data_IF_740911756173
#
_entry.id   IF_740911756173
#
_cell.length_a   1.000
_cell.length_b   1.000
_cell.length_c   1.000
_cell.angle_alpha   90.00
_cell.angle_beta   90.00
_cell.angle_gamma   90.00
#
_symmetry.space_group_name_H-M   'P 1'
#
loop_
_entity.id
_entity.type
_entity.pdbx_description
1 polymer ?
#
# COMPACT_ATOMS: atom_id res chain seq x y z
N UNK A 1 14.67 4.09 9.66
CA UNK A 1 15.91 3.90 9.39
C UNK A 1 17.33 4.43 9.91
N UNK A 2 16.91 5.33 10.58
CA UNK A 2 18.22 6.28 11.74
C UNK A 2 18.46 5.86 13.00
N UNK A 3 20.20 5.21 13.10
CA UNK A 3 20.82 4.36 14.26
C UNK A 3 20.23 5.36 15.66
N UNK A 4 20.18 6.49 15.57
CA UNK A 4 19.77 7.27 16.97
C UNK A 4 18.10 7.42 17.39
N UNK A 5 17.45 6.88 15.97
CA UNK A 5 16.23 6.36 16.25
C UNK A 5 15.58 5.24 16.83
N UNK A 6 16.22 4.54 16.16
CA UNK A 6 15.89 3.22 16.93
C UNK A 6 16.94 2.46 18.58
N UNK A 7 17.99 3.46 18.45
CA UNK A 7 18.29 3.76 19.73
C UNK A 7 17.97 4.41 20.70
N UNK A 8 16.56 5.29 20.52
CA UNK A 8 15.91 5.99 21.30
C UNK A 8 14.85 4.98 22.13
N UNK A 9 14.80 4.02 21.31
CA UNK A 9 13.85 3.15 21.35
C UNK A 9 14.11 2.25 22.70
N UNK A 10 15.50 1.91 22.85
CA UNK A 10 16.17 1.58 23.89
C UNK A 10 15.47 -0.03 24.38
N UNK A 11 15.50 -0.59 25.48
CA UNK A 11 14.72 -2.19 25.47
C UNK A 11 13.56 -2.58 25.24
N UNK A 12 12.85 -1.13 24.91
CA UNK A 12 11.47 -1.65 24.29
C UNK A 12 11.26 -2.07 23.44
N UNK A 13 12.71 -2.45 22.30
CA UNK A 13 12.51 -3.55 21.18
C UNK A 13 12.47 -4.80 21.91
N UNK A 14 12.82 -5.21 22.74
CA UNK A 14 12.91 -6.28 23.00
C UNK A 14 11.54 -7.03 24.13
N UNK A 15 10.69 -5.79 24.24
CA UNK A 15 9.36 -6.14 25.42
C UNK A 15 8.62 -6.08 24.42
N UNK A 16 7.11 -6.67 24.76
CA UNK A 16 6.10 -5.98 24.78
C UNK A 16 5.69 -5.02 23.90
N UNK A 17 5.00 -4.41 22.86
CA UNK A 17 4.85 -5.61 21.56
C UNK A 17 5.81 -6.24 20.39
N UNK A 18 6.90 -5.19 20.69
CA UNK A 18 7.73 -5.67 19.64
C UNK A 18 8.56 -6.70 19.73
N UNK A 19 9.54 -7.40 20.89
CA UNK A 19 9.73 -8.86 20.66
C UNK A 19 11.17 -8.71 20.52
N UNK A 20 11.87 -8.05 19.78
CA UNK A 20 13.07 -8.20 18.98
C UNK A 20 12.80 -6.78 18.27
N UNK A 21 14.32 -6.42 17.91
CA UNK A 21 14.67 -5.29 16.73
C UNK A 21 14.31 -5.81 15.75
N UNK A 22 13.59 -4.64 14.79
CA UNK A 22 13.42 -5.09 13.08
C UNK A 22 14.67 -5.73 12.77
N UNK A 23 14.55 -7.35 11.64
CA UNK A 23 15.53 -7.74 11.09
C UNK A 23 15.20 -7.02 9.25
N UNK A 24 14.48 -6.81 8.76
CA UNK A 24 14.31 -6.41 7.51
C UNK A 24 13.71 -4.71 7.42
N UNK A 25 13.85 -4.19 6.61
CA UNK A 25 13.44 -2.93 6.34
C UNK A 25 12.06 -2.71 7.08
N UNK A 26 11.82 -1.78 8.14
CA UNK A 26 10.45 -1.49 8.55
C UNK A 26 9.77 -0.42 7.25
N UNK A 27 8.80 -0.98 6.37
CA UNK A 27 8.66 0.06 5.16
C UNK A 27 6.82 0.38 5.71
N UNK A 28 6.93 1.84 5.26
CA UNK A 28 5.16 2.20 5.00
C UNK A 28 5.02 2.98 3.73
N UNK A 29 3.88 2.95 2.99
CA UNK A 29 3.66 3.78 2.09
C UNK A 29 2.82 5.16 1.95
N UNK A 30 3.32 5.78 1.25
CA UNK A 30 2.56 7.07 1.27
C UNK A 30 1.74 7.35 0.09
N UNK A 31 0.15 7.07 0.09
CA UNK A 31 -0.55 6.84 -0.88
C UNK A 31 -0.61 8.42 -1.75
N UNK A 32 -1.19 8.19 -2.47
CA UNK A 32 -1.52 9.23 -3.67
C UNK A 32 -2.32 10.61 -3.41
N UNK A 33 -3.48 10.71 -2.44
CA UNK A 33 -3.52 11.64 -1.56
C UNK A 33 -2.68 12.48 -1.06
N UNK A 34 -1.69 11.49 -0.54
CA UNK A 34 -1.01 12.24 0.22
C UNK A 34 0.69 13.39 -0.82
N UNK A 35 0.24 12.74 -1.95
CA UNK A 35 1.02 13.62 -2.63
C UNK A 35 0.67 14.80 -2.98
N UNK A 36 1.59 16.23 -2.78
CA UNK A 36 1.88 17.53 -3.56
C UNK A 36 2.89 18.24 -3.84
N UNK A 37 2.73 19.31 -4.56
CA UNK A 37 3.81 19.97 -5.13
C UNK A 37 4.47 20.74 -3.76
N UNK A 38 5.41 21.15 -4.16
CA UNK A 38 6.09 21.89 -3.77
C UNK A 38 5.29 23.87 -3.49
N UNK A 39 5.31 24.15 -2.31
CA UNK A 39 4.62 25.57 -2.36
C UNK A 39 3.42 24.95 -1.61
N UNK A 40 2.93 23.79 -2.01
CA UNK A 40 1.19 23.98 -1.87
C UNK A 40 1.10 22.95 -0.20
N UNK A 41 0.02 24.43 -0.04
CA UNK A 41 -0.18 24.07 1.81
C UNK A 41 -1.13 22.89 2.05
N UNK A 42 -0.39 22.37 3.08
CA UNK A 42 -1.08 21.48 4.03
C UNK A 42 -1.98 21.20 4.92
N UNK A 43 -3.10 20.71 5.29
CA UNK A 43 -3.53 21.13 6.38
C UNK A 43 -3.53 20.44 7.58
N UNK A 44 -3.47 21.02 9.00
CA UNK A 44 -2.78 20.20 10.05
C UNK A 44 -4.17 19.90 10.40
N UNK A 45 -4.73 19.03 11.27
CA UNK A 45 -5.83 18.39 11.57
C UNK A 45 -6.47 18.79 12.84
N UNK A 46 -7.43 19.37 13.53
CA UNK A 46 -7.98 20.09 14.58
C UNK A 46 -7.68 19.28 15.63
N UNK A 47 -7.85 18.34 15.44
CA UNK A 47 -7.50 16.79 16.54
C UNK A 47 -5.82 16.71 16.79
N UNK A 48 -5.33 17.68 16.33
CA UNK A 48 -3.83 17.50 15.98
C UNK A 48 -2.66 18.93 16.53
N UNK A 49 -2.28 18.82 17.65
CA UNK A 49 -1.65 20.27 17.96
C UNK A 49 -0.33 20.57 16.84
N UNK A 50 0.05 19.79 16.68
CA UNK A 50 1.41 20.00 15.94
C UNK A 50 1.91 18.39 14.84
N UNK A 51 2.34 18.97 13.41
CA UNK A 51 2.49 17.75 12.50
C UNK A 51 4.29 17.75 12.89
N UNK A 52 4.95 16.38 12.74
CA UNK A 52 6.34 15.94 13.21
C UNK A 52 6.80 16.22 11.25
N UNK A 53 7.40 17.11 11.11
CA UNK A 53 8.28 17.41 10.00
C UNK A 53 9.25 16.21 9.68
N UNK A 54 9.03 15.32 8.79
CA UNK A 54 9.91 14.58 8.27
C UNK A 54 10.85 14.86 7.28
N UNK A 55 11.82 15.60 7.27
CA UNK A 55 12.77 15.72 5.94
C UNK A 55 13.45 14.19 5.76
N UNK A 56 13.19 14.14 4.80
CA UNK A 56 13.90 12.85 3.70
C UNK A 56 14.12 13.01 2.85
N UNK A 57 15.41 12.68 2.19
CA UNK A 57 15.84 11.89 0.76
C UNK A 57 14.94 10.83 0.57
N UNK A 58 14.34 11.36 -0.57
CA UNK A 58 13.77 10.27 -1.65
C UNK A 58 14.75 10.04 -3.29
N UNK A 59 15.30 8.87 -3.28
CA UNK A 59 15.17 8.16 -4.22
C UNK A 59 14.65 8.08 -5.38
N UNK A 60 15.06 8.94 -6.64
CA UNK A 60 13.54 8.50 -7.79
C UNK A 60 14.19 7.26 -8.82
N UNK A 61 13.55 5.99 -8.69
CA UNK A 61 13.53 4.61 -9.22
C UNK A 61 14.12 5.35 -11.11
N UNK A 62 14.65 5.08 -11.61
CA UNK A 62 14.89 5.65 -12.96
C UNK A 62 15.23 4.10 -14.02
N UNK A 63 15.14 3.39 -13.51
CA UNK A 63 15.35 1.80 -14.24
C UNK A 63 14.27 0.97 -13.61
N UNK A 64 13.54 0.01 -13.91
CA UNK A 64 13.06 -1.26 -13.02
C UNK A 64 13.87 -1.97 -12.42
N UNK A 65 13.62 -1.93 -10.93
CA UNK A 65 14.79 -2.59 -10.45
C UNK A 65 13.86 -3.82 -9.60
N UNK A 66 14.62 -5.08 -9.37
CA UNK A 66 13.99 -6.01 -9.40
C UNK A 66 15.09 -6.67 -8.81
N UNK A 67 15.17 -6.59 -7.57
CA UNK A 67 16.31 -8.12 -6.97
C UNK A 67 18.25 -7.43 -7.12
N UNK A 68 17.94 -6.01 -6.90
CA UNK A 68 19.10 -5.38 -7.03
C UNK A 68 19.91 -5.95 -6.12
N UNK A 69 21.42 -5.94 -7.03
CA UNK A 69 22.08 -6.22 -5.33
C UNK A 69 22.69 -4.85 -5.35
N UNK A 70 23.46 -4.62 -3.64
CA UNK A 70 23.71 -3.46 -3.42
C UNK A 70 25.09 -2.53 -3.95
N UNK A 71 26.10 -3.00 -4.73
CA UNK A 71 26.93 -2.86 -5.49
C UNK A 71 26.48 -1.87 -6.77
N UNK A 72 25.50 -2.48 -7.21
CA UNK A 72 24.93 -2.08 -8.50
C UNK A 72 23.68 -0.99 -8.35
N UNK A 73 23.00 -0.55 -7.00
CA UNK A 73 21.40 -0.70 -6.98
C UNK A 73 21.50 0.98 -7.03
N UNK A 74 22.42 2.00 -6.95
CA UNK A 74 22.33 2.78 -7.29
C UNK A 74 22.37 3.80 -8.86
N UNK A 75 22.80 2.77 -9.76
CA UNK A 75 22.60 2.63 -11.21
C UNK A 75 21.62 2.62 -11.94
N UNK A 76 20.51 1.97 -10.80
CA UNK A 76 19.31 2.03 -11.44
C UNK A 76 18.32 3.67 -10.63
N UNK A 77 18.97 4.43 -10.19
CA UNK A 77 18.27 5.56 -9.35
C UNK A 77 18.98 6.42 -10.37
N UNK A 78 17.41 7.10 -10.72
CA UNK A 78 17.64 8.71 -11.83
C UNK A 78 18.34 9.56 -10.72
N UNK A 79 17.91 9.72 -9.62
CA UNK A 79 18.33 10.75 -8.78
C UNK A 79 18.04 11.00 -7.73
N UNK A 80 17.94 12.24 -6.64
CA UNK A 80 17.89 12.59 -5.37
C UNK A 80 16.21 13.72 -5.64
N UNK A 81 15.50 13.53 -4.59
CA UNK A 81 14.68 14.59 -4.42
C UNK A 81 14.34 14.97 -3.12
N UNK A 82 13.75 16.15 -2.43
CA UNK A 82 13.55 16.55 -0.93
C UNK A 82 12.04 16.16 -1.29
N UNK A 83 11.92 15.04 -0.18
CA UNK A 83 10.41 14.66 0.54
C UNK A 83 10.20 15.60 2.04
N UNK A 84 8.70 15.75 1.89
CA UNK A 84 8.68 16.24 3.54
C UNK A 84 7.70 14.83 3.88
N UNK A 85 7.94 14.24 4.82
CA UNK A 85 7.34 13.02 5.14
C UNK A 85 6.47 13.39 6.30
N UNK A 86 5.25 14.17 6.19
CA UNK A 86 4.54 14.76 7.05
C UNK A 86 3.91 13.68 8.08
N UNK A 87 3.81 13.55 9.27
CA UNK A 87 2.94 12.94 10.25
C UNK A 87 2.40 13.57 11.37
N UNK A 88 1.40 12.77 11.74
CA UNK A 88 1.04 13.00 13.13
C UNK A 88 2.05 12.28 14.29
N UNK A 89 2.18 13.00 15.47
CA UNK A 89 3.48 12.32 16.30
C UNK A 89 2.98 10.98 16.84
N UNK A 90 3.96 10.15 16.71
CA UNK A 90 3.79 8.85 17.23
C UNK A 90 4.88 8.01 17.96
N UNK A 91 4.98 7.23 18.63
CA UNK A 91 5.74 6.46 19.01
C UNK A 91 5.74 4.87 19.44
N UNK A 92 4.60 4.88 18.78
CA UNK A 92 4.39 3.22 18.39
C UNK A 92 4.67 2.86 17.07
N UNK A 93 5.52 2.03 16.74
CA UNK A 93 6.02 1.29 15.84
C UNK A 93 5.01 -0.16 15.36
N UNK A 94 4.49 -0.91 16.48
CA UNK A 94 3.91 -1.80 16.09
C UNK A 94 2.70 -2.44 15.29
N UNK A 95 1.95 -1.50 15.29
CA UNK A 95 0.82 -1.71 13.85
C UNK A 95 0.79 -0.28 12.80
N UNK A 96 0.59 -0.59 11.70
CA UNK A 96 1.14 0.46 10.77
C UNK A 96 0.36 1.59 11.19
N UNK A 97 1.19 2.76 10.76
CA UNK A 97 0.72 4.22 10.92
C UNK A 97 -0.33 5.02 9.94
N UNK A 98 -1.28 4.22 9.62
CA UNK A 98 -1.58 4.23 8.15
C UNK A 98 -2.46 5.94 8.78
N UNK A 99 -3.63 6.04 9.45
CA UNK A 99 -4.53 7.06 10.03
C UNK A 99 -3.22 8.24 10.36
N UNK A 100 -2.25 7.81 10.45
CA UNK A 100 -1.12 9.17 10.95
C UNK A 100 -0.34 9.83 10.30
N UNK A 101 0.09 8.97 9.09
CA UNK A 101 1.06 9.02 7.67
C UNK A 101 0.36 9.38 6.22
N UNK A 102 -1.25 8.88 6.12
CA UNK A 102 -2.10 8.99 5.20
C UNK A 102 -2.30 9.82 4.82
N UNK A 103 -2.55 10.98 5.57
CA UNK A 103 -3.84 11.90 5.47
C UNK A 103 -3.41 12.81 3.97
N UNK A 104 -4.49 13.71 3.27
CA UNK A 104 -4.24 14.63 2.37
C UNK A 104 -3.13 15.35 2.52
N UNK A 105 -2.41 16.01 1.45
CA UNK A 105 -0.79 16.45 1.79
C UNK A 105 0.27 16.25 2.63
N UNK A 106 0.13 14.85 3.15
CA UNK A 106 1.27 14.95 4.08
C UNK A 106 2.30 14.02 3.23
N UNK A 107 2.58 14.73 2.25
CA UNK A 107 4.21 13.88 1.74
C UNK A 107 4.14 14.78 0.49
N UNK A 108 4.73 16.26 1.02
CA UNK A 108 5.25 17.28 0.19
C UNK A 108 6.44 16.69 -1.00
N UNK A 109 6.79 16.84 -1.92
CA UNK A 109 7.62 16.22 -2.79
C UNK A 109 8.20 17.65 -4.04
N UNK A 110 9.84 18.07 -3.60
CA UNK A 110 10.62 19.06 -4.18
C UNK A 110 10.34 18.32 -5.82
N UNK A 111 10.15 19.63 -6.54
CA UNK A 111 9.66 20.22 -8.01
C UNK A 111 10.94 19.27 -8.73
N UNK A 112 12.36 19.03 -8.41
CA UNK A 112 13.00 18.85 -9.61
C UNK A 112 13.90 18.04 -8.60
N UNK A 113 14.22 16.61 -9.63
CA UNK A 113 14.96 15.76 -9.53
C UNK A 113 15.87 15.97 -9.82
N UNK A 114 17.26 15.54 -8.91
CA UNK A 114 18.75 16.17 -9.60
C UNK A 114 19.26 14.27 -9.33
N UNK A 115 20.50 14.25 -10.88
CA UNK A 115 20.90 12.96 -10.91
C UNK A 115 21.84 13.21 -9.95
N UNK A 116 22.32 11.54 -9.22
CA UNK A 116 22.86 11.63 -8.24
C UNK A 116 24.88 12.01 -8.32
N UNK A 117 24.95 12.06 -9.35
CA UNK A 117 26.23 12.34 -9.92
C UNK A 117 26.86 14.33 -10.04
N UNK A 118 25.44 14.53 -10.18
CA UNK A 118 25.51 16.01 -10.03
C UNK A 118 25.58 16.68 -8.01
N UNK A 119 25.67 15.72 -7.07
CA UNK A 119 25.22 16.01 -5.40
C UNK A 119 26.70 16.07 -4.96
N UNK A 120 26.76 17.27 -4.40
CA UNK A 120 28.13 17.90 -3.58
C UNK A 120 28.91 16.50 -2.88
N UNK A 121 28.13 15.53 -2.50
CA UNK A 121 28.68 14.06 -1.53
C UNK A 121 28.03 13.24 -1.68
N UNK A 122 28.31 11.94 -1.54
CA UNK A 122 27.79 10.83 -1.42
C UNK A 122 26.09 10.86 -0.68
N UNK A 123 25.31 10.21 -1.63
CA UNK A 123 23.54 10.03 -0.79
C UNK A 123 23.26 10.13 0.27
N UNK A 124 24.77 9.62 0.81
CA UNK A 124 24.42 9.08 2.45
C UNK A 124 24.99 10.22 3.42
N UNK A 125 25.59 11.43 2.88
CA UNK A 125 26.58 12.28 3.48
C UNK A 125 26.02 13.72 2.91
N UNK A 126 24.51 13.82 2.81
CA UNK A 126 24.25 15.14 2.31
C UNK A 126 23.92 16.02 3.84
N UNK A 127 24.19 17.09 3.84
CA UNK A 127 23.33 18.19 5.12
C UNK A 127 21.81 18.13 5.14
N UNK A 128 21.00 18.32 5.97
CA UNK A 128 19.92 18.47 6.02
C UNK A 128 19.59 19.78 7.26
N UNK A 129 18.99 20.56 6.40
CA UNK A 129 18.35 21.48 7.43
C UNK A 129 16.86 21.57 7.39
N UNK A 130 16.03 21.87 8.50
CA UNK A 130 14.62 22.24 8.61
C UNK A 130 14.72 23.60 9.38
N UNK A 131 13.29 24.81 8.99
CA UNK A 131 13.23 25.75 9.01
C UNK A 131 12.20 25.87 9.03
N UNK A 132 11.49 26.56 10.74
CA UNK A 132 9.74 27.02 10.70
C UNK A 132 10.11 28.41 10.60
N UNK A 133 9.17 29.09 10.10
CA UNK A 133 9.36 30.78 9.63
C UNK A 133 10.77 31.32 9.34
N UNK A 134 10.91 30.42 8.63
CA UNK A 134 12.60 31.07 8.09
C UNK A 134 14.03 31.10 9.38
N UNK A 135 13.34 30.07 10.50
CA UNK A 135 14.61 29.88 11.59
C UNK A 135 14.53 28.40 11.87
N UNK A 136 15.94 27.78 11.51
CA UNK A 136 16.76 26.80 11.54
C UNK A 136 16.31 26.19 13.13
N UNK A 137 15.92 25.25 12.76
CA UNK A 137 15.26 24.33 14.24
C UNK A 137 15.45 22.77 14.06
N UNK A 138 16.19 22.56 13.19
CA UNK A 138 16.71 21.34 13.15
C UNK A 138 17.58 21.28 12.30
N UNK A 139 18.72 20.17 12.07
CA UNK A 139 19.96 20.27 11.52
C UNK A 139 20.64 18.84 11.96
N UNK A 140 20.69 17.96 10.69
CA UNK A 140 21.27 16.64 10.48
C UNK A 140 21.68 16.02 9.13
N UNK A 141 22.08 14.66 8.69
CA UNK A 141 22.98 14.35 7.54
C UNK A 141 22.25 13.26 6.59
N UNK A 142 22.05 13.03 5.69
CA UNK A 142 21.53 11.67 5.16
C UNK A 142 22.12 10.71 5.57
N UNK A 143 23.35 10.73 6.76
CA UNK A 143 24.07 9.47 7.03
C UNK A 143 23.49 9.08 8.57
N UNK A 144 24.32 8.12 9.13
CA UNK A 144 23.89 7.53 10.33
C UNK A 144 22.84 6.52 9.97
N UNK A 145 22.70 5.95 8.76
CA UNK A 145 21.40 4.90 8.02
C UNK A 145 22.42 3.25 8.84
N UNK A 146 21.21 2.86 9.27
CA UNK A 146 21.23 1.15 9.17
C UNK A 146 21.78 0.90 7.82
N UNK A 147 20.65 1.21 6.97
CA UNK A 147 21.09 0.16 5.69
C UNK A 147 21.20 1.95 4.64
N UNK A 148 22.66 1.94 3.91
CA UNK A 148 22.55 3.21 3.07
C UNK A 148 21.64 2.75 2.35
N UNK A 149 21.81 4.39 1.27
CA UNK A 149 20.98 4.18 -0.51
C UNK A 149 20.72 3.22 -0.79
N UNK A 150 21.81 2.66 -0.99
CA UNK A 150 22.23 1.14 -1.65
C UNK A 150 21.61 -0.23 -1.43
N UNK A 151 21.81 0.13 -0.06
CA UNK A 151 21.65 -1.34 0.54
C UNK A 151 20.05 -1.37 0.78
N UNK A 152 19.52 -0.16 1.48
CA UNK A 152 17.52 -0.32 1.28
C UNK A 152 17.22 -0.97 -0.05
N UNK A 153 17.83 -0.06 -1.18
CA UNK A 153 16.96 -0.22 -2.23
C UNK A 153 17.24 -1.76 -2.70
N UNK A 154 18.36 -2.12 -2.58
CA UNK A 154 18.65 -3.66 -2.82
C UNK A 154 17.60 -4.69 -1.70
N UNK A 155 17.79 -4.23 -0.46
CA UNK A 155 16.58 -5.01 0.40
C UNK A 155 15.14 -4.96 0.26
N UNK A 156 14.82 -4.06 -0.43
CA UNK A 156 13.24 -3.75 -0.85
C UNK A 156 13.40 -4.04 -2.03
N UNK A 157 13.63 -4.36 -2.83
CA UNK A 157 13.65 -4.98 -4.54
C UNK A 157 13.73 -6.69 -4.63
N UNK A 158 14.23 -7.15 -3.36
CA UNK A 158 14.31 -8.23 -3.43
C UNK A 158 12.76 -9.17 -3.30
N UNK A 159 12.02 -8.12 -2.59
CA UNK A 159 10.63 -9.09 -2.95
C UNK A 159 9.43 -7.79 -3.47
N UNK A 160 9.83 -6.49 -3.61
CA UNK A 160 8.86 -5.67 -4.61
C UNK A 160 9.70 -4.73 -5.45
N UNK A 161 9.39 -5.07 -6.41
CA UNK A 161 10.07 -4.29 -7.98
C UNK A 161 9.60 -3.17 -8.11
N UNK A 162 10.00 -1.78 -8.09
CA UNK A 162 10.33 -0.79 -7.79
C UNK A 162 10.53 -0.69 -9.64
N UNK A 163 9.63 0.99 -9.94
CA UNK A 163 9.46 1.21 -11.57
C UNK A 163 9.85 2.20 -11.65
N UNK A 164 10.17 2.54 -12.79
CA UNK A 164 10.77 4.45 -13.30
C UNK A 164 9.87 5.14 -12.67
N UNK A 165 10.06 5.98 -11.48
CA UNK A 165 9.44 7.52 -11.47
C UNK A 165 8.06 6.91 -9.76
N UNK A 166 9.12 5.54 -9.12
CA UNK A 166 9.30 5.05 -7.92
C UNK A 166 10.45 6.06 -7.00
N UNK A 167 9.16 6.15 -6.11
CA UNK A 167 10.39 7.24 -4.85
C UNK A 167 10.77 6.18 -3.40
N UNK A 168 11.68 5.89 -3.30
CA UNK A 168 12.20 5.06 -2.04
C UNK A 168 12.86 6.14 -1.22
N UNK A 169 11.97 6.69 0.14
CA UNK A 169 12.63 7.70 1.26
C UNK A 169 13.85 6.76 1.99
N UNK A 170 14.81 7.43 2.47
CA UNK A 170 15.96 6.68 3.05
C UNK A 170 15.51 7.05 4.50
N UNK A 171 14.37 7.46 4.99
CA UNK A 171 13.75 7.68 5.75
C UNK A 171 13.85 8.96 6.91
N UNK A 172 13.26 9.16 7.77
CA UNK A 172 13.08 10.57 9.06
C UNK A 172 14.78 10.49 10.05
N UNK A 173 15.53 11.26 9.77
CA UNK A 173 16.17 11.55 11.30
C UNK A 173 15.80 11.57 12.64
N UNK A 174 16.15 11.17 13.96
CA UNK A 174 15.69 11.52 15.22
C UNK A 174 15.42 12.88 15.69
N UNK A 175 14.36 13.29 16.24
CA UNK A 175 14.73 14.49 16.31
C UNK A 175 13.96 15.06 15.30
N UNK A 176 13.40 15.12 14.69
CA UNK A 176 12.26 15.49 13.71
C UNK A 176 11.66 16.35 14.30
N UNK A 177 11.60 17.81 13.77
CA UNK A 177 10.75 19.10 14.54
C UNK A 177 9.25 19.03 14.22
N UNK A 178 8.60 19.59 15.45
CA UNK A 178 7.08 20.11 15.15
C UNK A 178 6.92 20.73 14.77
N UNK A 179 6.02 21.74 13.81
CA UNK A 179 5.09 22.44 13.45
C UNK A 179 3.91 22.53 13.48
N UNK A 180 3.12 23.52 13.71
CA UNK A 180 1.80 24.05 13.48
C UNK A 180 0.96 24.37 12.43
N UNK A 181 -0.33 24.57 12.01
CA UNK A 181 -0.56 25.59 11.44
C UNK A 181 0.02 26.82 11.11
N UNK A 182 -0.55 27.77 10.59
CA UNK A 182 0.14 29.22 10.12
C UNK A 182 1.94 29.20 10.14
N UNK A 183 2.37 27.85 10.23
CA UNK A 183 3.79 28.07 9.82
C UNK A 183 3.88 27.63 8.35
N UNK A 184 5.16 28.05 8.59
CA UNK A 184 5.88 27.50 6.94
C UNK A 184 7.38 26.97 7.11
N UNK A 185 7.20 25.54 6.86
CA UNK A 185 8.43 24.70 7.16
C UNK A 185 9.02 24.57 5.71
N UNK A 186 10.15 24.83 5.95
CA UNK A 186 11.00 24.96 4.55
C UNK A 186 12.64 23.88 5.30
N UNK A 187 12.54 22.61 3.99
CA UNK A 187 13.39 21.56 4.02
C UNK A 187 14.66 22.29 3.22
N UNK A 188 15.67 21.99 3.64
CA UNK A 188 16.92 22.19 2.68
C UNK A 188 18.01 20.95 2.67
N UNK A 189 18.26 20.24 1.33
CA UNK A 189 19.03 19.45 1.78
C UNK A 189 20.54 19.60 1.03
N UNK A 190 21.76 19.70 0.78
CA UNK A 190 23.12 20.12 -0.27
C UNK A 190 22.79 19.45 -1.20
N UNK A 191 22.65 20.10 -2.34
CA UNK A 191 22.54 20.05 -3.80
C UNK A 191 21.43 19.87 -4.04
N UNK A 192 20.32 20.25 -3.85
CA UNK A 192 18.68 19.76 -3.87
C UNK A 192 18.03 21.07 -3.98
N UNK A 193 18.51 22.02 -3.50
CA UNK A 193 17.75 23.47 -3.15
C UNK A 193 16.57 23.39 -1.88
N UNK A 194 15.57 23.76 -2.27
CA UNK A 194 14.61 24.05 -0.68
C UNK A 194 13.34 23.09 -1.45
N UNK A 195 12.70 22.93 -0.26
CA UNK A 195 11.05 22.47 -0.45
C UNK A 195 10.48 23.05 0.62
N UNK A 196 9.59 23.96 0.08
CA UNK A 196 8.44 25.02 1.16
C UNK A 196 7.44 24.08 1.06
N UNK A 197 6.77 24.08 2.64
CA UNK A 197 5.21 24.05 3.08
C UNK A 197 4.53 24.42 4.01
N UNK A 198 3.67 25.26 3.69
CA UNK A 198 3.05 26.07 4.21
C UNK A 198 2.07 25.09 4.97
N UNK A 199 1.95 25.05 6.30
CA UNK A 199 1.23 24.63 7.56
C UNK A 199 0.20 25.55 7.69
N UNK A 200 -1.34 24.76 7.11
CA UNK A 200 -2.90 25.86 7.47
C UNK A 200 -3.76 25.04 8.38
N UNK A 201 -4.69 25.22 9.14
CA UNK A 201 -5.81 24.79 9.30
C UNK A 201 -6.52 23.83 8.30
N UNK A 202 -7.12 22.51 9.06
CA UNK A 202 -6.90 21.56 8.05
C UNK A 202 -8.64 21.85 7.22
N UNK A 203 -9.45 22.86 7.48
CA UNK A 203 -10.48 23.88 7.04
C UNK A 203 -10.46 24.43 5.48
N UNK A 204 -9.20 25.15 6.00
CA UNK A 204 -8.11 25.97 4.80
C UNK A 204 -7.42 25.29 3.62
N UNK A 205 -6.85 24.33 4.01
CA UNK A 205 -6.30 23.35 3.15
C UNK A 205 -6.95 22.89 1.65
N UNK A 206 -6.24 23.11 0.48
CA UNK A 206 -6.48 23.33 -0.70
C UNK A 206 -7.22 22.16 -0.97
N UNK A 207 -8.20 21.69 -1.86
CA UNK A 207 -9.04 20.26 -2.14
C UNK A 207 -7.88 20.15 -2.87
N UNK A 208 -7.88 18.49 -2.77
CA UNK A 208 -6.63 17.76 -3.50
C UNK A 208 -7.24 17.73 -5.12
N UNK A 209 -5.94 18.29 -5.41
CA UNK A 209 -5.69 17.98 -7.22
C UNK A 209 -5.29 16.27 -7.93
N UNK A 210 -6.15 15.49 -7.88
CA UNK A 210 -5.53 14.50 -7.84
C UNK A 210 -6.22 14.06 -9.69
N UNK A 211 -5.53 13.41 -10.26
CA UNK A 211 -5.85 12.76 -11.41
C UNK A 211 -7.40 11.59 -10.75
N UNK A 212 -8.12 12.67 -11.51
CA UNK A 212 -9.49 11.31 -11.35
C UNK A 212 -9.53 10.45 -12.38
N UNK A 213 -9.98 9.02 -11.73
CA UNK A 213 -9.52 7.59 -13.10
C UNK A 213 -11.10 7.86 -13.66
N UNK A 214 -11.93 7.39 -14.99
CA UNK A 214 -12.87 7.14 -14.99
C UNK A 214 -12.62 5.66 -14.85
N UNK A 215 -13.73 5.01 -14.31
CA UNK A 215 -14.34 3.97 -13.78
C UNK A 215 -15.17 2.91 -14.97
N UNK A 216 -14.81 1.67 -14.98
CA UNK A 216 -16.26 1.22 -15.70
C UNK A 216 -17.83 1.04 -15.49
N UNK A 217 -18.38 1.56 -15.89
CA UNK A 217 -20.06 1.42 -15.70
C UNK A 217 -20.61 0.24 -15.93
N UNK A 218 -20.06 -0.94 -16.46
CA UNK A 218 -20.33 -2.22 -16.72
C UNK A 218 -19.65 -3.10 -16.33
N UNK A 219 -19.98 -4.48 -16.36
CA UNK A 219 -18.99 -5.83 -15.46
C UNK A 219 -17.97 -5.67 -16.50
N UNK A 220 -16.89 -5.33 -16.82
CA UNK A 220 -15.46 -5.55 -17.78
C UNK A 220 -14.52 -6.51 -16.93
N UNK A 221 -13.27 -6.73 -18.05
CA UNK A 221 -12.22 -6.83 -17.68
C UNK A 221 -10.86 -5.95 -17.81
N UNK A 222 -9.52 -6.07 -17.74
CA UNK A 222 -8.67 -5.67 -18.64
C UNK A 222 -7.45 -7.08 -19.42
N UNK A 223 -7.62 -6.69 -19.99
CA UNK A 223 -6.95 -8.36 -20.93
C UNK A 223 -5.68 -7.85 -21.81
N UNK A 224 -4.57 -8.60 -22.05
CA UNK A 224 -3.65 -8.07 -22.97
C UNK A 224 -3.61 -8.94 -23.95
N UNK A 225 -3.73 -8.75 -25.31
CA UNK A 225 -3.64 -9.62 -26.33
C UNK A 225 -3.22 -8.82 -27.44
N UNK A 226 -2.01 -9.86 -28.23
CA UNK A 226 -1.15 -9.55 -28.99
C UNK A 226 -0.51 -8.19 -28.95
N UNK A 227 0.12 -8.07 -27.60
CA UNK A 227 0.87 -6.76 -27.30
C UNK A 227 0.38 -5.64 -26.68
N UNK A 228 -1.17 -5.49 -26.57
CA UNK A 228 -2.20 -4.49 -26.51
C UNK A 228 -2.85 -4.89 -25.70
N UNK A 229 -3.35 -3.76 -24.53
CA UNK A 229 -3.86 -4.04 -23.32
C UNK A 229 -5.55 -3.00 -23.71
N UNK A 230 -6.54 -4.28 -23.25
CA UNK A 230 -7.73 -3.31 -23.69
C UNK A 230 -9.01 -3.85 -22.45
N UNK A 231 -10.18 -3.47 -22.70
CA UNK A 231 -11.31 -3.76 -22.37
C UNK A 231 -11.40 -5.40 -22.44
N UNK A 232 -12.13 -5.69 -21.70
CA UNK A 232 -12.87 -6.96 -22.20
C UNK A 232 -14.43 -6.85 -21.74
N UNK A 233 -15.55 -7.70 -22.34
CA UNK A 233 -16.68 -7.98 -21.85
C UNK A 233 -16.73 -9.35 -21.67
N UNK A 234 -17.64 -9.82 -20.35
CA UNK A 234 -18.28 -11.71 -20.69
C UNK A 234 -19.11 -12.08 -22.24
N UNK A 235 -18.76 -13.19 -22.58
CA UNK A 235 -18.96 -13.55 -23.26
C UNK A 235 -19.32 -14.85 -23.40
N UNK A 236 -20.45 -15.53 -23.65
CA UNK A 236 -20.90 -17.17 -23.70
C UNK A 236 -19.72 -18.03 -24.30
N UNK A 237 -18.82 -17.63 -25.06
CA UNK A 237 -17.77 -18.52 -25.36
C UNK A 237 -16.50 -17.95 -25.26
N UNK A 238 -16.48 -16.72 -24.25
CA UNK A 238 -14.93 -16.55 -23.64
C UNK A 238 -15.31 -14.87 -23.26
N UNK A 239 -14.05 -14.41 -23.90
CA UNK A 239 -14.49 -12.28 -23.76
C UNK A 239 -14.60 -12.08 -24.98
N UNK A 240 -15.02 -10.97 -25.05
CA UNK A 240 -15.25 -10.13 -26.19
C UNK A 240 -14.34 -8.88 -25.75
N UNK A 241 -13.60 -8.61 -26.82
CA UNK A 241 -12.89 -7.02 -26.96
C UNK A 241 -13.51 -6.07 -27.19
N UNK A 242 -13.03 -4.81 -26.74
CA UNK A 242 -13.25 -3.70 -26.83
C UNK A 242 -13.72 -3.72 -28.61
N UNK A 243 -12.92 -3.89 -29.94
CA UNK A 243 -12.96 -3.90 -30.87
C UNK A 243 -13.64 -5.20 -31.70
N UNK A 244 -14.86 -6.11 -30.80
CA UNK A 244 -15.50 -6.87 -31.35
C UNK A 244 -15.04 -8.23 -31.25
N UNK A 245 -13.99 -8.43 -31.11
CA UNK A 245 -12.64 -9.82 -31.37
C UNK A 245 -14.12 -10.79 -30.25
N UNK A 246 -13.76 -12.21 -30.47
CA UNK A 246 -14.07 -12.88 -29.19
C UNK A 246 -13.08 -14.24 -29.40
N UNK A 247 -12.53 -14.39 -28.17
CA UNK A 247 -11.08 -14.92 -27.89
C UNK A 247 -12.05 -15.99 -26.98
N UNK A 248 -11.10 -16.98 -26.56
CA UNK A 248 -11.57 -17.85 -25.71
C UNK A 248 -10.35 -17.33 -23.98
N UNK A 249 -10.76 -17.27 -23.27
CA UNK A 249 -10.29 -17.17 -21.94
C UNK A 249 -8.77 -17.62 -21.36
N UNK A 250 -8.55 -18.58 -22.40
CA UNK A 250 -7.18 -18.68 -22.09
C UNK A 250 -6.06 -18.44 -23.13
N UNK A 251 -6.75 -17.35 -24.03
CA UNK A 251 -5.87 -16.93 -25.30
C UNK A 251 -5.68 -15.54 -24.84
N UNK A 252 -5.93 -15.11 -23.78
CA UNK A 252 -5.61 -13.54 -23.13
C UNK A 252 -4.97 -13.57 -22.06
N UNK A 253 -4.05 -12.92 -21.76
CA UNK A 253 -4.10 -12.53 -20.10
C UNK A 253 -4.10 -11.42 -19.75
N UNK A 254 -4.92 -11.90 -18.34
CA UNK A 254 -5.77 -11.22 -17.40
C UNK A 254 -4.76 -9.95 -16.78
N UNK A 255 -5.81 -8.85 -16.81
CA UNK A 255 -4.72 -7.75 -15.94
C UNK A 255 -5.92 -7.40 -14.66
N UNK A 256 -5.58 -6.98 -13.65
CA UNK A 256 -6.67 -6.04 -12.87
C UNK A 256 -7.28 -5.40 -13.87
N UNK A 257 -8.72 -5.90 -13.22
CA UNK A 257 -10.13 -4.74 -13.97
C UNK A 257 -10.09 -3.58 -14.62
N UNK A 258 -9.67 -2.54 -13.98
CA UNK A 258 -9.54 -1.25 -13.94
C UNK A 258 -7.90 -0.96 -13.19
N UNK A 259 -7.79 -0.01 -13.57
CA UNK A 259 -6.34 1.04 -13.54
C UNK A 259 -6.72 1.17 -11.31
N UNK A 260 -5.94 0.09 -11.29
CA UNK A 260 -5.82 0.43 -9.01
C UNK A 260 -5.43 1.90 -9.04
N UNK A 261 -6.28 2.04 -8.08
CA UNK A 261 -6.09 3.51 -7.27
C UNK A 261 -4.87 2.80 -6.31
N UNK A 262 -5.01 3.04 -4.65
CA UNK A 262 -4.59 3.11 -2.93
C UNK A 262 -5.20 2.06 -3.16
N UNK A 263 -4.71 0.57 -2.74
CA UNK A 263 -4.82 -0.33 -2.17
C UNK A 263 -5.14 -0.39 -0.68
N UNK A 264 -6.23 -0.32 0.15
CA UNK A 264 -6.66 -0.30 1.59
C UNK A 264 -6.85 -2.29 1.91
N UNK A 265 -5.81 -2.69 2.83
CA UNK A 265 -6.28 -3.64 4.00
C UNK A 265 -6.57 -3.24 4.78
N UNK A 266 -7.42 -4.32 5.53
CA UNK A 266 -8.12 -4.72 6.68
C UNK A 266 -7.27 -6.23 7.00
N UNK A 267 -6.79 -6.17 8.57
CA UNK A 267 -5.87 -7.33 9.14
C UNK A 267 -7.63 -7.30 10.43
N UNK A 268 -8.16 -8.93 10.18
CA UNK A 268 -8.89 -8.91 11.23
C UNK A 268 -9.72 -8.67 11.27
N UNK A 269 -10.66 -8.34 10.05
CA UNK A 269 -11.87 -7.91 9.84
C UNK A 269 -13.24 -8.65 10.24
N UNK A 270 -13.05 -10.41 10.11
CA UNK A 270 -14.29 -11.55 9.96
C UNK A 270 -13.94 -11.91 11.81
N UNK A 271 -15.44 -11.66 12.47
CA UNK A 271 -15.14 -12.01 13.54
C UNK A 271 -15.03 -13.84 13.84
N UNK A 272 -14.74 -14.68 12.77
CA UNK A 272 -14.12 -15.86 13.45
C UNK A 272 -12.96 -16.15 13.14
N UNK A 273 -11.88 -15.26 12.42
CA UNK A 273 -10.65 -14.95 12.25
C UNK A 273 -10.19 -14.40 13.47
N UNK A 274 -10.59 -13.76 14.31
CA UNK A 274 -10.19 -13.01 15.44
C UNK A 274 -10.38 -13.95 16.80
N UNK A 275 -11.61 -14.61 16.25
CA UNK A 275 -11.19 -16.15 17.54
C UNK A 275 -10.33 -17.03 17.40
N UNK A 276 -9.51 -17.33 16.18
CA UNK A 276 -8.70 -17.94 16.32
C UNK A 276 -7.00 -17.12 16.68
N UNK A 277 -7.01 -15.99 16.28
CA UNK A 277 -6.12 -15.22 16.95
C UNK A 277 -6.31 -14.13 18.34
N UNK A 278 -7.46 -14.65 18.87
CA UNK A 278 -7.33 -14.25 20.24
C UNK A 278 -6.81 -14.70 21.43
N UNK A 279 -6.04 -15.76 20.89
CA UNK A 279 -5.07 -17.05 21.26
C UNK A 279 -3.36 -16.20 21.88
N UNK A 280 -3.41 -15.79 20.47
CA UNK A 280 -2.01 -14.69 20.30
C UNK A 280 -1.94 -13.24 20.59
N UNK A 281 -3.22 -12.64 19.93
CA UNK A 281 -3.39 -11.09 20.25
C UNK A 281 -4.69 -10.66 21.10
N UNK A 282 -4.29 -9.69 22.15
CA UNK A 282 -5.85 -9.49 22.48
C UNK A 282 -6.26 -7.91 21.49
N UNK A 283 -7.39 -8.50 20.72
CA UNK A 283 -8.17 -7.10 19.95
C UNK A 283 -9.53 -7.58 20.51
N UNK A 284 -10.15 -6.38 20.92
CA UNK A 284 -11.45 -6.13 21.59
C UNK A 284 -12.35 -5.63 20.27
N UNK A 285 -13.28 -5.92 20.13
CA UNK A 285 -14.09 -5.00 19.22
C UNK A 285 -14.11 -3.34 18.95
N UNK A 286 -13.56 -3.00 20.14
CA UNK A 286 -13.79 -1.92 20.53
C UNK A 286 -12.40 -0.99 19.70
N UNK A 287 -11.55 -1.84 19.01
CA UNK A 287 -10.22 -1.57 18.48
C UNK A 287 -11.15 -0.78 17.67
N UNK A 288 -9.87 0.09 16.73
CA UNK A 288 -10.08 0.82 15.68
C UNK A 288 -9.95 -0.34 14.75
N UNK A 289 -10.21 -0.18 13.04
CA UNK A 289 -9.60 -0.93 12.51
C UNK A 289 -8.24 -1.01 11.86
N UNK A 290 -7.88 -2.31 11.99
CA UNK A 290 -6.58 -2.51 11.58
C UNK A 290 -6.47 -2.31 9.84
N UNK A 291 -5.86 -0.92 9.11
CA UNK A 291 -5.57 -0.66 7.87
C UNK A 291 -4.10 -0.82 8.16
N UNK A 292 -4.12 -1.72 6.90
CA UNK A 292 -2.47 -1.47 6.09
C UNK A 292 -3.00 -1.03 4.58
N UNK A 293 -1.76 -0.60 4.16
CA UNK A 293 -1.54 -0.50 2.74
C UNK A 293 -0.70 -1.38 2.06
N UNK A 294 -1.20 -1.67 0.60
CA UNK A 294 -0.13 -2.66 -0.09
C UNK A 294 -0.09 -1.99 -1.71
N UNK A 295 1.57 -1.34 -1.80
CA UNK A 295 2.22 -1.37 -3.32
C UNK A 295 1.58 -2.02 -4.65
N UNK A 296 1.37 -1.08 -5.33
CA UNK A 296 0.55 -1.66 -6.89
C UNK A 296 1.82 -2.86 -7.48
N UNK A 297 2.89 -2.52 -7.53
CA UNK A 297 3.51 -3.82 -7.73
C UNK A 297 2.98 -5.18 -7.36
N UNK A 298 2.75 -5.56 -6.13
CA UNK A 298 2.03 -6.68 -5.92
C UNK A 298 0.84 -7.23 -6.39
N UNK A 299 0.21 -6.32 -7.08
CA UNK A 299 -1.04 -6.48 -8.20
C UNK A 299 -0.48 -7.62 -9.01
N UNK A 300 -1.62 -9.10 -9.93
CA UNK A 300 -1.55 -9.55 -10.50
C UNK A 300 -3.12 -9.90 -11.54
N UNK A 301 -3.38 -10.35 -12.45
CA UNK A 301 -4.65 -10.82 -13.21
C UNK A 301 -4.87 -11.75 -12.55
N UNK A 302 -6.23 -12.69 -12.85
CA UNK A 302 -6.64 -13.71 -12.80
C UNK A 302 -6.14 -14.34 -13.89
N UNK A 303 -5.62 -15.59 -13.27
CA UNK A 303 -5.15 -16.98 -14.39
C UNK A 303 -3.69 -16.42 -14.09
N UNK A 304 -2.70 -15.85 -13.35
CA UNK A 304 -1.53 -15.53 -12.96
C UNK A 304 -1.02 -16.02 -12.44
N UNK A 305 0.71 -15.95 -11.89
CA UNK A 305 1.47 -16.78 -11.24
C UNK A 305 1.85 -15.80 -10.00
N UNK A 306 2.14 -16.15 -8.97
CA UNK A 306 2.49 -15.85 -7.72
C UNK A 306 3.67 -16.50 -6.82
N UNK A 307 4.69 -15.56 -7.39
CA UNK A 307 6.24 -16.51 -6.76
C UNK A 307 5.50 -16.73 -4.99
N UNK A 308 6.53 -18.58 -4.56
CA UNK A 308 6.31 -18.98 -3.11
C UNK A 308 7.82 -18.89 -2.75
N UNK A 309 8.53 -18.55 -2.33
CA UNK A 309 9.65 -18.63 -2.10
C UNK A 309 10.16 -19.77 -1.06
N UNK A 310 11.20 -20.94 -1.64
CA UNK A 310 11.29 -21.75 -1.51
C UNK A 310 11.76 -22.30 -0.04
N UNK A 311 12.24 -20.97 0.79
CA UNK A 311 12.86 -21.06 2.36
C UNK A 311 11.37 -20.67 3.29
N UNK A 312 10.39 -20.38 2.64
CA UNK A 312 8.86 -20.21 3.30
C UNK A 312 8.61 -21.50 3.70
N UNK A 313 8.53 -21.09 5.42
CA UNK A 313 7.61 -22.81 5.89
C UNK A 313 5.79 -22.79 5.77
N UNK A 314 5.53 -21.49 5.67
CA UNK A 314 3.74 -21.12 5.86
C UNK A 314 3.22 -19.79 4.71
N UNK A 315 2.95 -20.12 4.06
CA UNK A 315 2.20 -19.13 2.61
C UNK A 315 0.98 -19.64 2.40
N UNK A 316 0.19 -18.37 2.72
CA UNK A 316 -1.52 -18.72 2.82
C UNK A 316 -2.08 -18.23 1.80
N UNK A 317 -3.26 -17.99 1.27
CA UNK A 317 -4.54 -17.38 0.42
C UNK A 317 -5.05 -16.88 1.73
N UNK A 318 -5.69 -15.19 1.44
CA UNK A 318 -6.52 -14.98 1.60
C UNK A 318 -7.64 -14.70 0.54
N UNK A 319 -9.09 -14.84 0.69
CA UNK A 319 -9.97 -14.79 -0.13
C UNK A 319 -10.74 -13.39 -0.18
N UNK A 320 -11.26 -12.51 -0.34
CA UNK A 320 -11.61 -11.24 -0.01
C UNK A 320 -12.31 -10.38 -0.81
N UNK A 321 -13.60 -10.13 -0.66
CA UNK A 321 -14.52 -9.28 -1.18
C UNK A 321 -13.28 -7.82 -1.01
N UNK A 322 -13.32 -7.73 -2.95
CA UNK A 322 -12.50 -6.03 -2.88
C UNK A 322 -13.63 -5.00 -3.56
N UNK A 323 -13.43 -3.89 -2.78
CA UNK A 323 -14.66 -2.64 -2.79
C UNK A 323 -13.98 -1.88 -3.36
N UNK A 324 -14.70 -1.14 -4.56
CA UNK A 324 -14.00 -0.13 -5.40
C UNK A 324 -14.70 1.20 -5.32
N UNK A 325 -13.61 2.07 -4.76
CA UNK A 325 -14.09 3.10 -4.83
C UNK A 325 -14.84 4.03 -5.69
N UNK A 326 -15.77 4.81 -6.27
CA UNK A 326 -16.20 5.80 -7.59
C UNK A 326 -16.34 7.14 -7.40
N UNK A 327 -16.27 7.42 -6.48
CA UNK A 327 -15.88 8.88 -6.16
C UNK A 327 -15.55 9.21 -5.11
N UNK A 328 -14.66 10.76 -5.65
CA UNK A 328 -13.99 11.39 -4.07
C UNK A 328 -14.69 11.05 -3.01
N UNK A 329 -14.20 10.13 -1.47
CA UNK A 329 -15.01 10.52 -0.73
C UNK A 329 -14.14 10.88 0.51
N UNK A 330 -14.71 12.24 1.14
CA UNK A 330 -14.12 12.61 2.33
C UNK A 330 -14.92 13.12 3.71
N UNK A 331 -14.88 12.38 4.86
CA UNK A 331 -16.02 12.67 5.85
C UNK A 331 -17.56 12.64 5.53
N UNK A 332 -17.28 11.16 5.08
CA UNK A 332 -18.52 10.62 4.58
C UNK A 332 -19.12 9.69 5.52
N UNK A 333 -20.72 10.08 5.83
CA UNK A 333 -21.09 9.06 6.95
C UNK A 333 -21.25 7.74 6.62
N UNK A 334 -21.64 6.70 7.35
CA UNK A 334 -21.71 5.14 6.67
C UNK A 334 -23.40 5.40 5.92
N UNK A 335 -24.33 5.72 6.54
CA UNK A 335 -25.15 6.14 5.82
C UNK A 335 -25.03 6.38 4.55
N UNK A 336 -24.54 7.18 3.86
CA UNK A 336 -23.84 7.34 2.71
C UNK A 336 -23.32 7.25 2.20
N UNK A 337 -22.28 6.34 2.73
CA UNK A 337 -21.11 5.27 1.99
C UNK A 337 -21.32 4.61 1.08
N UNK A 338 -22.35 3.84 0.53
CA UNK A 338 -22.35 3.07 -0.39
C UNK A 338 -22.84 3.57 -1.98
N UNK A 339 -23.53 4.97 -1.88
CA UNK A 339 -23.37 5.85 -2.69
C UNK A 339 -21.42 6.14 -3.53
N UNK A 340 -20.82 5.64 -2.61
CA UNK A 340 -19.48 6.00 -3.20
C UNK A 340 -18.59 4.61 -3.71
N UNK A 341 -19.39 3.87 -3.69
CA UNK A 341 -19.03 2.88 -4.04
C UNK A 341 -19.12 2.36 -5.59
N UNK A 342 -18.64 2.18 -6.49
CA UNK A 342 -18.60 2.00 -7.93
C UNK A 342 -18.52 0.68 -8.08
N UNK A 343 -18.60 -0.60 -7.11
CA UNK A 343 -18.79 -1.78 -7.19
C UNK A 343 -17.49 -2.59 -7.09
N UNK A 344 -17.06 -4.06 -6.92
CA UNK A 344 -16.95 -5.00 -6.38
C UNK A 344 -15.67 -6.10 -7.31
N UNK A 345 -14.63 -6.23 -6.81
CA UNK A 345 -13.97 -7.30 -7.61
C UNK A 345 -13.99 -8.72 -6.79
N UNK A 346 -13.34 -9.72 -6.89
CA UNK A 346 -12.72 -10.44 -5.88
C UNK A 346 -10.95 -10.55 -5.48
N UNK A 347 -10.30 -10.43 -4.35
CA UNK A 347 -8.86 -10.68 -4.19
C UNK A 347 -8.58 -11.89 -3.82
N UNK A 348 -7.35 -12.11 -3.76
CA UNK A 348 -6.54 -13.40 -2.95
C UNK A 348 -5.60 -12.48 -2.94
N UNK A 349 -5.62 -12.06 -1.24
CA UNK A 349 -4.52 -11.48 -0.13
C UNK A 349 -3.06 -12.18 0.11
N UNK A 350 -2.41 -12.81 -0.91
CA UNK A 350 -1.50 -14.02 -0.17
C UNK A 350 -0.47 -13.46 1.30
N UNK A 351 -0.46 -14.36 2.21
CA UNK A 351 0.79 -13.99 2.81
C UNK A 351 1.72 -15.14 3.21
N UNK A 352 3.09 -14.58 3.99
CA UNK A 352 4.16 -15.37 4.12
C UNK A 352 4.41 -14.98 5.27
N UNK A 353 3.88 -15.65 5.90
CA UNK A 353 3.69 -16.16 7.59
C UNK A 353 5.26 -15.87 8.38
N UNK A 354 6.23 -16.33 7.93
CA UNK A 354 7.29 -17.13 7.82
C UNK A 354 8.57 -15.06 8.01
N UNK A 355 8.27 -14.20 7.15
CA UNK A 355 8.43 -12.72 7.22
C UNK A 355 7.72 -11.94 8.00
N UNK A 356 6.78 -12.32 9.23
CA UNK A 356 6.02 -11.04 10.06
C UNK A 356 7.14 -11.37 11.03
N UNK A 357 7.01 -9.63 11.46
CA UNK A 357 7.68 -9.32 12.42
C UNK A 357 6.46 -7.95 13.04
N UNK A 358 6.91 -7.62 14.38
CA UNK A 358 5.87 -6.76 14.99
C UNK A 358 6.61 -5.38 14.78
N UNK A 359 7.16 -4.51 13.82
CA UNK A 359 6.92 -3.67 13.41
C UNK A 359 6.51 -3.24 12.25
N UNK A 360 5.09 -2.56 12.01
CA UNK A 360 4.15 -2.15 11.31
C UNK A 360 3.54 -3.30 10.75
N UNK A 361 2.80 -4.15 11.67
CA UNK A 361 2.59 -5.68 11.41
C UNK A 361 0.98 -5.31 11.16
N UNK A 362 0.75 -6.56 9.65
CA UNK A 362 1.63 -6.60 8.98
C UNK A 362 2.43 -6.11 8.16
N UNK A 363 3.94 -6.38 7.74
CA UNK A 363 4.69 -5.85 7.27
C UNK A 363 4.64 -5.83 5.48
N UNK A 364 5.03 -4.83 4.27
CA UNK A 364 5.44 -4.49 3.00
C UNK A 364 5.88 -6.29 2.89
N UNK A 365 6.83 -6.67 3.74
CA UNK A 365 7.79 -8.05 3.43
C UNK A 365 6.52 -8.94 3.01
N UNK A 366 5.34 -9.48 3.58
CA UNK A 366 4.98 -10.35 3.78
C UNK A 366 3.75 -9.54 2.69
N UNK A 367 2.73 -8.34 2.91
CA UNK A 367 1.97 -7.87 2.23
C UNK A 367 2.12 -7.43 0.80
N UNK A 368 3.26 -7.19 0.65
CA UNK A 368 3.44 -6.49 -0.96
C UNK A 368 4.50 -7.01 -1.71
N UNK A 369 4.64 -8.20 -1.34
CA UNK A 369 5.30 -9.00 -2.54
C UNK A 369 4.57 -8.69 -3.74
N UNK A 370 5.63 -8.90 -4.86
CA UNK A 370 5.82 -9.06 -6.34
C UNK A 370 4.49 -10.21 -6.75
N UNK A 371 3.34 -10.27 -7.56
CA UNK A 371 2.13 -10.87 -7.55
C UNK A 371 1.17 -11.17 -6.34
N UNK A 372 2.00 -10.63 -5.28
CA UNK A 372 1.30 -11.37 -3.67
C UNK A 372 -0.35 -11.08 -3.77
N UNK A 373 -1.15 -10.28 -4.60
CA UNK A 373 -2.58 -9.54 -4.74
C UNK A 373 -3.05 -9.63 -5.92
N UNK A 374 -3.37 -10.72 -5.92
CA UNK A 374 -4.61 -10.97 -7.31
C UNK A 374 -5.97 -10.03 -7.22
N UNK A 375 -6.54 -9.75 -8.29
CA UNK A 375 -7.27 -8.98 -8.46
C UNK A 375 -8.54 -9.28 -9.50
N UNK A 376 -9.78 -9.65 -9.86
CA UNK A 376 -10.19 -10.06 -10.73
C UNK A 376 -11.27 -11.11 -11.04
N UNK A 377 -11.70 -11.90 -11.86
CA UNK A 377 -11.33 -11.20 -13.19
C UNK A 377 -12.25 -10.30 -13.45
N UNK A 378 -13.16 -10.07 -13.04
CA UNK A 378 -14.07 -8.37 -13.23
C UNK A 378 -14.49 -7.80 -12.62
N UNK A 379 -14.32 -6.79 -13.11
CA UNK A 379 -15.18 -5.39 -12.27
C UNK A 379 -16.41 -5.84 -12.11
N UNK A 380 -16.97 -5.55 -11.60
CA UNK A 380 -18.69 -5.60 -10.91
C UNK A 380 -19.55 -4.21 -10.57
N UNK A 381 -20.46 -3.84 -11.12
CA UNK A 381 -20.83 -2.72 -11.01
C UNK A 381 -21.53 -2.84 -9.62
N UNK A 382 -21.49 -2.09 -9.03
CA UNK A 382 -22.68 -2.05 -7.87
C UNK A 382 -23.84 -2.48 -7.71
N UNK A 383 -24.73 -1.93 -8.87
CA UNK A 383 -25.97 -2.22 -9.26
C UNK A 383 -25.97 -3.60 -10.01
N UNK A 384 -25.12 -3.84 -9.82
CA UNK A 384 -25.15 -6.09 -10.01
C UNK A 384 -25.18 -6.60 -8.66
N UNK A 385 -24.82 -6.22 -7.82
CA UNK A 385 -24.41 -7.04 -6.33
C UNK A 385 -25.30 -5.86 -4.97
N UNK A 386 -26.82 -6.48 -5.14
CA UNK A 386 -27.35 -5.84 -4.37
C UNK A 386 -27.27 -5.69 -2.99
N UNK A 387 -26.82 -7.00 -2.17
CA UNK A 387 -26.47 -6.56 -1.06
C UNK A 387 -25.10 -7.47 -0.68
N UNK A 388 -24.03 -6.91 -1.22
CA UNK A 388 -22.85 -7.17 -0.56
C UNK A 388 -22.09 -7.26 0.83
N UNK A 389 -22.90 -7.22 1.75
CA UNK A 389 -22.74 -8.07 2.88
C UNK A 389 -23.55 -9.13 3.03
N UNK A 390 -23.97 -9.65 2.74
CA UNK A 390 -24.68 -11.16 2.53
C UNK A 390 -24.05 -12.25 1.38
N UNK A 391 -22.53 -12.49 0.80
CA UNK A 391 -22.22 -12.91 -0.25
C UNK A 391 -21.78 -14.07 0.79
N UNK A 392 -21.59 -15.04 0.18
CA UNK A 392 -20.76 -16.17 0.43
C UNK A 392 -19.41 -16.42 -0.16
N UNK A 393 -18.38 -16.57 0.53
CA UNK A 393 -16.80 -17.12 -0.19
C UNK A 393 -16.69 -18.49 0.28
N UNK A 394 -15.80 -19.05 -0.97
CA UNK A 394 -15.26 -20.42 -0.69
C UNK A 394 -13.65 -19.34 -1.36
N UNK A 395 -12.80 -20.88 -0.72
CA UNK A 395 -11.23 -21.02 -1.29
C UNK A 395 -11.42 -22.16 -1.42
N UNK A 396 -10.85 -22.88 -3.00
CA UNK A 396 -10.79 -24.09 -2.81
C UNK A 396 -8.91 -24.13 -3.79
N UNK A 397 -8.05 -24.92 -2.96
CA UNK A 397 -6.93 -25.92 -3.78
C UNK A 397 -6.81 -26.89 -4.36
N UNK A 398 -6.22 -26.68 -5.70
CA UNK A 398 -6.78 -28.10 -6.66
C UNK A 398 -7.76 -28.92 -6.19
N UNK A 399 -9.22 -27.83 -6.83
CA UNK A 399 -10.60 -28.23 -6.52
C UNK A 399 -10.78 -28.33 -5.35
N UNK A 400 -10.45 -28.66 -3.76
CA UNK A 400 -10.53 -28.68 -2.86
C UNK A 400 -10.66 -27.67 -2.01
N UNK A 401 -12.01 -27.41 -1.03
CA UNK A 401 -13.00 -26.25 -0.90
C UNK A 401 -11.81 -26.69 0.69
N UNK A 402 -11.44 -25.30 0.98
CA UNK A 402 -10.05 -25.45 2.11
C UNK A 402 -10.83 -24.01 2.77
N UNK A 403 -11.46 -23.48 2.83
CA UNK A 403 -11.85 -21.98 3.51
C UNK A 403 -13.25 -22.09 2.63
N UNK A 404 -14.23 -21.10 3.67
CA UNK A 404 -15.90 -20.76 3.56
C UNK A 404 -15.68 -19.98 4.47
N UNK A 405 -16.63 -18.90 3.72
CA UNK A 405 -17.18 -18.27 5.14
C UNK A 405 -18.53 -16.97 4.29
N UNK A 406 -19.06 -15.88 5.07
CA UNK A 406 -19.83 -15.03 4.48
C UNK A 406 -19.51 -13.73 4.53
N UNK A 407 -19.69 -12.48 3.81
CA UNK A 407 -19.56 -11.27 4.11
C UNK A 407 -20.79 -10.66 5.04
N UNK A 408 -21.36 -10.99 5.46
CA UNK A 408 -21.66 -11.07 6.90
C UNK A 408 -21.39 -11.08 8.52
N UNK A 409 -20.08 -11.92 8.26
CA UNK A 409 -19.21 -11.99 8.97
C UNK A 409 -18.13 -10.88 9.52
N UNK A 410 -18.64 -10.02 8.26
CA UNK A 410 -17.49 -8.76 8.63
C UNK A 410 -17.83 -7.91 10.32
N UNK A 411 -16.54 -7.78 10.53
CA UNK A 411 -16.90 -6.77 12.08
C UNK A 411 -17.20 -5.77 11.80
N UNK A 412 -16.26 -4.88 10.82
CA UNK A 412 -16.61 -3.42 9.78
C UNK A 412 -17.32 -3.56 8.84
N UNK A 413 -18.27 -3.46 8.21
CA UNK A 413 -19.04 -3.69 6.99
C UNK A 413 -18.15 -2.55 6.14
N UNK A 414 -18.62 -2.43 5.14
CA UNK A 414 -18.47 -1.29 4.03
C UNK A 414 -18.72 -0.32 4.33
N UNK A 415 -19.50 -0.06 5.02
CA UNK A 415 -20.13 1.44 5.39
C UNK A 415 -19.07 2.42 6.89
N UNK A 416 -19.22 1.48 7.41
CA UNK A 416 -18.11 1.74 8.42
C UNK A 416 -16.97 1.80 8.28
N UNK A 417 -16.14 1.09 7.42
CA UNK A 417 -15.12 1.31 6.77
C UNK A 417 -14.31 2.87 5.68
N UNK A 418 -15.58 3.10 4.98
CA UNK A 418 -15.81 3.95 4.35
C UNK A 418 -15.36 5.35 5.36
N UNK A 419 -16.57 5.47 5.99
CA UNK A 419 -16.61 6.33 7.27
C UNK A 419 -15.20 6.59 8.13
N UNK A 420 -15.09 5.30 8.24
CA UNK A 420 -13.43 5.65 9.04
C UNK A 420 -12.40 5.99 8.31
N UNK A 421 -12.21 5.41 6.94
CA UNK A 421 -11.21 6.40 6.32
C UNK A 421 -10.73 7.48 5.90
N UNK A 422 -12.45 7.59 5.58
CA UNK A 422 -12.62 9.41 4.66
C UNK A 422 -12.40 9.95 5.97
N UNK A 423 -12.91 9.99 7.21
CA UNK A 423 -12.45 10.53 8.04
C UNK A 423 -10.66 11.45 7.95
N UNK A 424 -9.98 10.90 8.07
CA UNK A 424 -9.04 11.62 7.80
C UNK A 424 -7.78 11.58 6.13
N UNK A 425 -8.15 10.91 5.77
CA UNK A 425 -7.93 10.42 4.25
C UNK A 425 -8.92 10.76 2.92
N UNK A 426 -8.71 11.37 1.79
CA UNK A 426 -9.56 11.16 0.76
C UNK A 426 -9.64 10.06 0.26
N UNK A 427 -10.37 9.74 0.31
CA UNK A 427 -10.63 8.17 -0.60
C UNK A 427 -11.07 8.46 -1.88
N UNK A 428 -10.22 7.75 -3.48
CA UNK A 428 -10.24 8.72 -4.68
C UNK A 428 -10.74 7.35 -5.83
N UNK A 429 -11.48 8.07 -6.66
CA UNK A 429 -11.71 7.01 -8.06
C UNK A 429 -10.54 5.44 -8.21
N UNK A 430 -11.36 4.48 -8.36
CA UNK A 430 -9.64 3.39 -8.34
C UNK A 430 -9.56 3.24 -6.70
N UNK A 431 -9.40 3.70 -5.69
CA UNK A 431 -9.26 3.24 -4.48
C UNK A 431 -9.55 1.91 -4.28
N UNK A 432 -8.94 0.97 -3.88
CA UNK A 432 -9.50 -0.65 -3.28
C UNK A 432 -9.60 -0.60 -1.73
N UNK A 433 -10.63 -1.64 -1.46
CA UNK A 433 -10.66 -1.71 0.15
C UNK A 433 -10.87 -3.23 0.22
N UNK A 434 -9.72 -3.91 0.61
CA UNK A 434 -9.57 -5.40 0.94
C UNK A 434 -10.27 -5.82 2.11
N UNK A 435 -11.19 -6.15 2.12
CA UNK A 435 -12.36 -6.20 3.54
C UNK A 435 -11.87 -7.48 4.47
N UNK A 436 -10.88 -8.05 4.04
CA UNK A 436 -10.12 -9.32 5.45
C UNK A 436 -11.05 -10.35 4.59
N UNK A 437 -10.58 -11.78 5.73
CA UNK A 437 -10.40 -12.77 5.13
C UNK A 437 -11.23 -13.47 6.26
N UNK A 438 -12.46 -14.45 6.02
CA UNK A 438 -12.55 -15.23 7.07
C UNK A 438 -11.81 -16.45 7.52
N UNK A 439 -11.88 -17.19 8.62
CA UNK A 439 -10.65 -18.40 8.88
C UNK A 439 -10.39 -19.10 7.71
N UNK A 440 -9.91 -20.43 8.36
CA UNK A 440 -9.85 -21.69 7.94
C UNK A 440 -8.49 -21.15 6.47
N UNK A 441 -7.34 -20.46 6.45
CA UNK A 441 -6.69 -20.52 5.85
C UNK A 441 -5.28 -21.86 6.03
N UNK A 442 -4.90 -22.22 4.64
CA UNK A 442 -4.25 -23.38 4.89
C UNK A 442 -2.81 -23.10 3.91
N UNK A 443 -1.83 -23.86 4.44
CA UNK A 443 -0.39 -23.82 3.49
C UNK A 443 -0.59 -24.13 2.26
N UNK A 444 0.03 -23.22 1.37
CA UNK A 444 0.08 -23.79 -0.32
C UNK A 444 1.27 -23.53 -0.84
N UNK A 445 1.34 -24.58 -2.01
CA UNK A 445 2.74 -25.02 -1.98
C UNK A 445 3.22 -24.81 -3.75
N UNK A 446 4.33 -24.70 -4.37
CA UNK A 446 4.55 -24.63 -5.82
C UNK A 446 3.66 -25.57 -6.73
N UNK A 447 2.88 -25.35 -7.39
CA UNK A 447 1.91 -25.99 -8.63
C UNK A 447 0.66 -26.04 -8.13
N UNK A 448 0.10 -25.32 -6.90
CA UNK A 448 -0.85 -25.32 -6.55
C UNK A 448 -1.79 -24.27 -7.57
N UNK A 449 -2.85 -24.61 -7.81
CA UNK A 449 -3.62 -23.62 -8.01
C UNK A 449 -4.92 -23.67 -7.21
N UNK A 450 -4.92 -21.95 -6.69
CA UNK A 450 -6.32 -21.54 -5.88
C UNK A 450 -7.23 -20.67 -6.44
N UNK A 451 -8.16 -21.34 -5.94
CA UNK A 451 -9.98 -20.21 -6.40
C UNK A 451 -9.96 -19.75 -5.38
N UNK A 452 -10.54 -18.25 -5.60
CA UNK A 452 -11.33 -17.66 -4.64
C UNK A 452 -12.40 -17.22 -5.51
N UNK A 453 -13.94 -17.93 -4.53
CA UNK A 453 -15.28 -17.73 -5.38
C UNK A 453 -16.04 -16.90 -4.17
N UNK A 454 -16.46 -15.50 -5.09
CA UNK A 454 -17.53 -15.06 -3.68
C UNK A 454 -18.95 -14.70 -4.75
N UNK A 455 -19.95 -15.14 -3.96
CA UNK A 455 -21.40 -15.76 -5.07
C UNK A 455 -21.79 -14.20 -5.33
N UNK A 456 -22.15 -13.95 -6.59
CA UNK A 456 -22.73 -12.93 -7.42
C UNK A 456 -21.34 -11.79 -8.17
N UNK A 457 -20.21 -12.77 -7.58
CA UNK A 457 -19.42 -11.50 -8.27
C UNK A 457 -18.45 -12.32 -8.75
N UNK A 458 -17.51 -13.46 -8.83
CA UNK A 458 -16.50 -14.31 -9.63
C UNK A 458 -16.08 -15.25 -8.98
N UNK A 459 -15.06 -15.82 -10.45
CA UNK A 459 -14.20 -17.08 -9.55
C UNK A 459 -12.77 -16.36 -9.93
N UNK A 460 -11.75 -15.94 -8.94
CA UNK A 460 -10.89 -16.24 -8.90
C UNK A 460 -9.68 -16.42 -9.14
N UNK A 461 -8.84 -17.13 -9.82
CA UNK A 461 -7.87 -17.95 -10.00
C UNK A 461 -6.67 -17.37 -10.13
N UNK A 462 -5.45 -18.15 -9.32
CA UNK A 462 -4.02 -18.20 -9.47
C UNK A 462 -3.31 -19.17 -8.87
N UNK A 463 -1.92 -19.64 -10.02
CA UNK A 463 -1.51 -20.46 -9.38
C UNK A 463 0.19 -20.34 -9.37
N UNK A 464 0.65 -21.27 -7.57
CA UNK A 464 1.89 -20.75 -7.17
C UNK A 464 2.96 -21.20 -8.04
N UNK A 465 3.69 -20.30 -8.30
CA UNK A 465 4.37 -20.98 -9.36
C UNK A 465 6.47 -20.99 -7.91
N UNK A 466 7.19 -22.02 -8.30
CA UNK A 466 8.22 -21.64 -7.28
C UNK A 466 9.35 -21.28 -8.00
N UNK A 467 10.48 -20.52 -7.02
CA UNK A 467 11.42 -19.48 -7.25
C UNK A 467 12.50 -19.90 -8.62
N UNK A 468 12.10 -21.05 -9.27
CA UNK A 468 13.08 -21.15 -10.32
C UNK A 468 12.17 -20.66 -11.66
N UNK A 469 11.00 -20.23 -11.64
CA UNK A 469 10.50 -19.58 -12.91
C UNK A 469 10.43 -18.17 -12.62
N UNK A 470 11.39 -17.51 -11.60
CA UNK A 470 11.16 -16.53 -11.16
C UNK A 470 13.12 -16.53 -11.56
N UNK A 471 13.51 -17.01 -12.04
CA UNK A 471 15.06 -17.24 -11.83
C UNK A 471 16.17 -16.60 -10.95
N UNK A 472 15.43 -17.62 -9.62
CA UNK A 472 15.80 -17.79 -8.28
C UNK A 472 16.36 -18.88 -7.95
#
# INVERSE_FOLDING_TARGET
>A
NHRPALAALGDAVHQAPYKAPPKAPVLYVKPRNTRVADGVAVGVPADVPALQVGAALGLVIGRTACRVRADEALAYVAGAVIVNDLSVPHDSFYRPSVRLKARDGFCPVGSTVVPLADLPAPVDALGVRVRVNGKEVHSTTTGDRFRSAAQLLADVSQFMTLQPGDVLMLGVSHGAPLATAEQTVTIEIDGLGQLSTPLVAEADAPALEVATQTLPTQRCAQVAFAGTVQSAVPHAKGVQLADGRLLAEADVVWLPPFAVGTIIALGLNYADHVKELSKELTVTAQDEPLVFLKGPGSLVGHGGHTRRPGEAAFMHYECELAVVIGRPARNVKAADAMAFVAGYTVCNDYAVRDYLENWYRPNLRVKTRDGGTVLGPWFVPASEVPDPHALGLRTLVNGTVTQQGSTANMINGVPALIEYLSSFMTLLPGDVILTGTPDGVVNVNPGDTVDCEIDGISRLRNTLAPDSDFGL
#
